data_IF_457325441332
#
_entry.id   IF_457325441332
#
_cell.length_a   1.000
_cell.length_b   1.000
_cell.length_c   1.000
_cell.angle_alpha   90.00
_cell.angle_beta   90.00
_cell.angle_gamma   90.00
#
_symmetry.space_group_name_H-M   'P 1'
#
loop_
_entity.id
_entity.type
_entity.pdbx_description
1 polymer ?
#
# COMPACT_ATOMS: atom_id res chain seq x y z
N UNK A 1 -2.92 -1.20 7.99
CA UNK A 1 -3.29 -2.70 7.93
C UNK A 1 -1.49 -2.90 7.61
N UNK A 2 -1.01 -3.73 8.47
CA UNK A 2 0.53 -4.49 8.20
C UNK A 2 0.24 -6.12 7.13
N UNK A 3 0.78 -5.61 6.09
CA UNK A 3 0.90 -6.67 4.90
C UNK A 3 2.42 -7.09 5.33
N UNK A 4 2.54 -8.78 5.63
CA UNK A 4 3.49 -9.38 5.68
C UNK A 4 3.95 -10.30 4.05
N UNK A 5 4.99 -9.74 3.74
CA UNK A 5 5.51 -10.18 2.74
C UNK A 5 5.20 -11.67 2.55
N UNK A 6 4.71 -12.30 1.26
CA UNK A 6 5.24 -13.93 1.18
C UNK A 6 6.50 -14.30 1.25
N UNK A 7 7.68 -13.75 1.23
CA UNK A 7 8.85 -14.30 1.70
C UNK A 7 9.18 -14.76 3.20
N UNK A 8 8.63 -13.37 4.33
CA UNK A 8 8.41 -13.88 5.58
C UNK A 8 8.00 -15.00 5.93
N UNK A 9 6.69 -14.97 4.99
CA UNK A 9 5.53 -16.78 5.45
C UNK A 9 6.02 -18.03 5.12
N UNK A 10 7.04 -17.83 3.91
CA UNK A 10 7.65 -18.83 3.46
C UNK A 10 9.63 -19.24 4.15
N UNK A 11 9.73 -18.35 5.13
CA UNK A 11 11.37 -18.37 5.57
C UNK A 11 10.71 -19.39 7.53
N UNK A 12 9.56 -18.93 7.48
CA UNK A 12 9.33 -20.35 8.69
C UNK A 12 8.80 -21.09 8.42
N UNK A 13 8.61 -21.59 7.09
CA UNK A 13 7.69 -23.09 6.41
C UNK A 13 9.47 -23.79 6.03
N UNK A 14 9.99 -23.69 5.63
CA UNK A 14 11.35 -24.28 4.89
C UNK A 14 12.72 -23.81 5.43
N UNK A 15 13.23 -25.41 5.85
CA UNK A 15 14.22 -25.69 7.13
C UNK A 15 15.49 -24.35 6.50
N UNK A 16 15.68 -24.32 5.38
CA UNK A 16 16.87 -24.09 4.57
C UNK A 16 17.09 -22.69 4.74
N UNK A 17 16.07 -21.84 4.69
CA UNK A 17 16.08 -20.53 4.84
C UNK A 17 15.96 -20.10 6.23
N UNK A 18 15.34 -20.97 7.48
CA UNK A 18 15.67 -20.43 8.68
C UNK A 18 16.99 -19.85 9.08
N UNK A 19 17.85 -20.25 8.56
CA UNK A 19 19.66 -20.08 9.01
C UNK A 19 20.20 -18.77 8.36
N UNK A 20 19.51 -18.21 7.23
CA UNK A 20 19.56 -16.90 7.13
C UNK A 20 18.57 -15.73 7.35
N UNK A 21 17.63 -16.24 7.85
CA UNK A 21 16.37 -14.96 8.20
C UNK A 21 17.22 -14.33 9.29
N UNK A 22 18.09 -15.14 10.29
CA UNK A 22 18.82 -14.91 11.44
C UNK A 22 20.05 -13.66 11.16
N UNK A 23 20.37 -13.48 9.93
CA UNK A 23 21.12 -12.72 9.23
C UNK A 23 20.95 -11.20 8.63
N UNK A 24 19.61 -11.45 8.53
CA UNK A 24 18.94 -9.70 7.45
C UNK A 24 17.84 -10.08 7.18
N UNK A 25 16.87 -9.85 9.03
CA UNK A 25 15.39 -9.75 8.71
C UNK A 25 15.21 -8.49 9.64
N UNK A 26 15.41 -7.33 9.51
CA UNK A 26 14.91 -6.52 9.49
C UNK A 26 13.28 -6.62 8.81
N UNK A 27 12.48 -6.08 10.11
CA UNK A 27 11.10 -6.57 9.80
C UNK A 27 10.76 -5.12 8.57
N UNK A 28 10.56 -5.68 7.86
CA UNK A 28 10.40 -4.71 6.52
C UNK A 28 8.51 -5.20 5.75
N UNK A 29 7.85 -4.49 6.85
CA UNK A 29 6.28 -4.53 7.20
C UNK A 29 6.33 -3.52 5.79
N UNK A 30 5.16 -4.03 5.34
CA UNK A 30 4.71 -2.94 4.05
C UNK A 30 2.96 -2.08 4.46
N UNK A 31 3.21 -1.03 4.63
CA UNK A 31 2.01 -0.08 5.29
C UNK A 31 1.17 -0.31 4.00
N UNK A 32 0.06 -0.54 4.33
CA UNK A 32 -0.94 -0.28 2.98
C UNK A 32 -1.77 0.51 3.44
N UNK A 33 -2.19 1.10 2.87
CA UNK A 33 -3.59 2.26 3.00
C UNK A 33 -4.12 2.27 1.50
N UNK A 34 -5.97 2.24 2.07
CA UNK A 34 -7.09 2.38 1.21
C UNK A 34 -7.66 3.77 1.47
N UNK A 35 -7.64 4.77 0.56
CA UNK A 35 -8.53 6.17 0.09
C UNK A 35 -9.57 5.62 -0.44
N UNK A 36 -10.69 6.12 -0.19
CA UNK A 36 -11.79 6.25 -1.49
C UNK A 36 -12.06 7.46 -1.70
N UNK A 37 -11.78 7.50 -3.16
CA UNK A 37 -11.81 9.16 -3.77
C UNK A 37 -13.15 9.03 -4.94
N UNK A 38 -13.59 10.14 -4.91
CA UNK A 38 -15.13 10.40 -5.68
C UNK A 38 -14.65 10.87 -6.67
N UNK A 39 -13.50 11.16 -7.60
CA UNK A 39 -13.33 11.53 -9.08
C UNK A 39 -12.24 10.94 -9.50
N UNK A 40 -11.80 11.00 -11.06
CA UNK A 40 -10.57 10.58 -11.59
C UNK A 40 -9.74 11.05 -11.22
N UNK A 41 -10.04 13.02 -11.31
CA UNK A 41 -9.15 13.59 -11.29
C UNK A 41 -8.59 13.64 -9.52
N UNK A 42 -9.37 13.17 -8.85
CA UNK A 42 -8.69 12.87 -7.24
C UNK A 42 -7.79 11.83 -6.86
N UNK A 43 -8.00 10.90 -8.24
CA UNK A 43 -6.88 9.54 -8.04
C UNK A 43 -6.15 9.99 -9.20
N UNK A 44 -5.60 10.46 -10.16
CA UNK A 44 -4.38 11.19 -10.64
C UNK A 44 -3.74 12.06 -9.63
N UNK A 45 -4.64 12.90 -9.50
CA UNK A 45 -3.44 14.01 -8.29
C UNK A 45 -3.01 12.99 -7.19
N UNK A 46 -3.70 11.98 -6.74
CA UNK A 46 -3.37 11.11 -5.93
C UNK A 46 -1.99 10.62 -5.62
N UNK A 47 -2.19 10.02 -7.49
CA UNK A 47 -0.80 9.15 -7.87
C UNK A 47 0.26 9.85 -7.89
N UNK A 48 0.23 10.96 -8.23
CA UNK A 48 1.57 12.28 -8.78
C UNK A 48 2.42 13.00 -7.44
N UNK A 49 1.10 12.64 -6.31
CA UNK A 49 1.31 13.20 -4.96
C UNK A 49 2.49 12.20 -4.50
N UNK A 50 1.18 10.25 -4.78
CA UNK A 50 2.66 9.44 -4.05
C UNK A 50 4.14 9.53 -4.96
N UNK A 51 4.24 9.79 -6.56
CA UNK A 51 5.29 9.57 -7.19
C UNK A 51 5.95 10.40 -6.85
N UNK A 52 5.68 11.72 -6.40
CA UNK A 52 6.20 13.17 -5.98
C UNK A 52 7.04 12.33 -4.68
N UNK A 53 6.38 11.96 -3.59
CA UNK A 53 7.16 11.31 -2.45
C UNK A 53 8.01 10.12 -2.31
N UNK A 54 7.35 9.27 -2.85
CA UNK A 54 8.61 7.88 -3.20
C UNK A 54 9.18 7.70 -4.39
N UNK A 55 8.95 8.39 -5.67
CA UNK A 55 9.15 8.58 -7.01
C UNK A 55 8.48 7.62 -7.66
N UNK A 56 9.54 6.83 -8.39
CA UNK A 56 8.75 6.13 -10.24
C UNK A 56 8.09 5.19 -9.68
N UNK A 57 6.90 4.66 -9.66
CA UNK A 57 6.52 3.63 -9.47
C UNK A 57 6.87 2.20 -10.63
N UNK A 58 7.49 2.45 -11.46
CA UNK A 58 7.75 1.71 -12.19
C UNK A 58 9.33 1.20 -12.10
N UNK A 59 10.06 1.72 -11.23
CA UNK A 59 11.34 1.29 -10.70
C UNK A 59 11.20 0.14 -9.25
N UNK A 60 12.67 -1.01 -9.19
CA UNK A 60 12.00 -1.56 -7.73
C UNK A 60 11.78 -0.82 -6.53
N UNK A 61 11.56 -1.03 -5.72
CA UNK A 61 11.56 -0.83 -4.49
C UNK A 61 10.83 0.55 -3.97
N UNK A 62 9.58 0.77 -5.18
CA UNK A 62 8.73 2.73 -4.94
C UNK A 62 7.53 1.64 -3.98
N UNK A 63 6.79 0.41 -4.48
CA UNK A 63 5.85 -0.54 -3.89
C UNK A 63 5.10 0.11 -5.26
N UNK A 64 3.64 -0.73 -4.61
CA UNK A 64 2.40 -0.75 -5.70
C UNK A 64 1.01 0.38 -5.61
N UNK A 65 0.67 0.56 -6.56
CA UNK A 65 -0.42 1.42 -6.08
C UNK A 65 -1.44 0.59 -7.01
N UNK A 66 -2.48 0.71 -7.05
CA UNK A 66 -3.53 -0.04 -7.19
C UNK A 66 -5.20 0.79 -7.54
N UNK A 67 -5.68 1.30 -8.43
CA UNK A 67 -7.18 1.87 -8.49
C UNK A 67 -8.18 0.29 -9.21
N UNK A 68 -9.41 0.61 -8.26
CA UNK A 68 -10.82 -0.12 -8.46
C UNK A 68 -11.55 0.51 -8.33
N UNK A 69 -12.03 0.12 -9.43
CA UNK A 69 -13.54 1.36 -9.19
C UNK A 69 -14.31 0.78 -8.69
N UNK A 70 -15.20 1.21 -7.83
CA UNK A 70 -16.60 0.89 -6.71
C UNK A 70 -17.37 1.27 -7.24
N UNK A 71 -18.13 0.27 -7.55
CA UNK A 71 -20.08 0.48 -7.94
C UNK A 71 -21.12 1.42 -6.71
N UNK A 72 -20.36 0.37 -5.76
CA UNK A 72 -21.41 1.56 -4.52
C UNK A 72 -20.48 1.76 -3.15
N UNK A 73 -20.63 2.69 -2.47
CA UNK A 73 -19.66 2.75 -1.38
C UNK A 73 -21.01 2.98 -0.19
N UNK A 74 -20.81 2.65 0.58
CA UNK A 74 -22.05 3.07 1.87
C UNK A 74 -21.04 3.71 3.26
N UNK A 75 -21.40 4.53 3.95
CA UNK A 75 -21.15 5.07 4.90
C UNK A 75 -19.58 6.17 4.59
N UNK A 76 -19.39 6.68 3.07
CA UNK A 76 -19.11 7.49 2.71
C UNK A 76 -19.65 9.04 2.71
N UNK A 77 -19.63 9.96 4.01
CA UNK A 77 -20.81 10.59 3.84
C UNK A 77 -20.02 12.13 3.76
N UNK A 78 -20.39 13.11 3.01
CA UNK A 78 -20.65 14.00 2.49
C UNK A 78 -19.91 15.69 3.84
N UNK A 79 -20.17 15.04 4.86
CA UNK A 79 -20.60 16.47 5.96
C UNK A 79 -19.03 16.67 6.31
N UNK A 80 -18.11 16.31 6.24
CA UNK A 80 -16.87 16.43 6.34
C UNK A 80 -15.88 17.82 5.70
N UNK A 81 -16.61 18.33 5.04
CA UNK A 81 -16.39 19.67 3.85
C UNK A 81 -16.83 20.56 4.31
N UNK A 82 -18.06 20.77 4.98
CA UNK A 82 -18.91 22.26 5.48
C UNK A 82 -18.58 22.51 6.78
N UNK A 83 -17.73 22.80 6.78
CA UNK A 83 -17.57 23.80 8.15
C UNK A 83 -17.58 25.46 7.93
N UNK A 84 -18.81 25.75 8.04
CA UNK A 84 -19.24 27.23 8.39
C UNK A 84 -19.19 27.67 9.28
#
# INVERSE_FOLDING_TARGET
>A
MDSIGMAHLMADRVPIFSRFATLGVSERFNRMIYVILKTEEQVDGAIDVIQEVIGDLSQPETGVVCVIPLARVYGLDDRTGSRE
#
